data_IF_427458908445
#
_entry.id   IF_427458908445
#
_cell.length_a   1.000
_cell.length_b   1.000
_cell.length_c   1.000
_cell.angle_alpha   90.00
_cell.angle_beta   90.00
_cell.angle_gamma   90.00
#
_symmetry.space_group_name_H-M   'P 1'
#
loop_
_entity.id
_entity.type
_entity.pdbx_description
1 polymer ?
#
# COMPACT_ATOMS: atom_id res chain seq x y z
N UNK A 1 -19.02 16.13 -30.67
CA UNK A 1 -17.71 15.00 -31.28
C UNK A 1 -17.84 13.94 -30.01
N UNK A 2 -17.97 12.91 -29.86
CA UNK A 2 -18.35 11.63 -29.34
C UNK A 2 -16.63 11.50 -28.72
N UNK A 3 -16.99 11.15 -27.28
CA UNK A 3 -16.03 10.94 -26.45
C UNK A 3 -14.89 9.92 -27.16
N UNK A 4 -13.41 9.66 -27.48
CA UNK A 4 -13.01 8.30 -27.50
C UNK A 4 -13.77 7.11 -26.63
N UNK A 5 -13.38 5.66 -27.63
CA UNK A 5 -13.17 4.70 -26.58
C UNK A 5 -12.54 4.22 -25.39
N UNK A 6 -11.32 4.85 -25.53
CA UNK A 6 -10.30 4.57 -24.41
C UNK A 6 -10.79 5.54 -23.74
N UNK A 7 -11.31 6.71 -23.83
CA UNK A 7 -11.24 7.32 -22.98
C UNK A 7 -12.38 7.88 -22.19
N UNK A 8 -13.99 7.19 -22.69
CA UNK A 8 -14.77 6.60 -21.92
C UNK A 8 -14.28 5.23 -20.97
N UNK A 9 -13.73 4.70 -21.72
CA UNK A 9 -12.99 3.08 -20.73
C UNK A 9 -12.27 3.70 -19.90
N UNK A 10 -11.34 4.81 -19.60
CA UNK A 10 -10.69 5.18 -18.85
C UNK A 10 -11.42 6.05 -17.66
N UNK A 11 -12.64 6.59 -17.87
CA UNK A 11 -13.48 6.89 -17.20
C UNK A 11 -14.02 5.62 -16.05
N UNK A 12 -14.52 5.06 -16.42
CA UNK A 12 -14.98 3.78 -16.09
C UNK A 12 -14.33 3.38 -15.07
N UNK A 13 -13.16 3.53 -15.30
CA UNK A 13 -12.40 2.76 -14.92
C UNK A 13 -11.77 3.22 -13.41
N UNK A 14 -11.61 4.50 -13.77
CA UNK A 14 -11.35 5.72 -12.75
C UNK A 14 -12.56 5.86 -12.22
N UNK A 15 -13.84 5.85 -11.99
CA UNK A 15 -14.54 5.79 -11.08
C UNK A 15 -14.51 4.68 -9.83
N UNK A 16 -14.18 3.46 -10.30
CA UNK A 16 -13.83 2.68 -9.61
C UNK A 16 -12.84 3.09 -8.26
N UNK A 17 -12.33 4.33 -8.11
CA UNK A 17 -11.16 4.77 -7.43
C UNK A 17 -12.21 5.18 -5.94
N UNK A 18 -13.04 5.81 -6.17
CA UNK A 18 -14.38 5.79 -4.94
C UNK A 18 -15.41 4.42 -4.78
N UNK A 19 -15.10 3.50 -5.08
CA UNK A 19 -15.45 2.14 -4.51
C UNK A 19 -14.97 1.52 -4.05
N UNK A 20 -15.52 1.23 -2.57
CA UNK A 20 -14.60 0.84 -1.51
C UNK A 20 -14.34 -0.49 -1.92
N UNK A 21 -13.12 -1.59 -1.88
CA UNK A 21 -12.67 -2.93 -2.20
C UNK A 21 -12.37 -2.78 -3.78
N UNK A 22 -12.50 -2.01 -4.77
CA UNK A 22 -12.42 -1.88 -5.62
C UNK A 22 -10.76 -1.61 -6.50
N UNK A 23 -10.32 -2.89 -6.82
CA UNK A 23 -8.62 -3.04 -7.01
C UNK A 23 -8.59 -2.51 -8.57
N UNK A 24 -8.61 -1.23 -8.86
CA UNK A 24 -8.09 -0.37 -10.38
C UNK A 24 -6.66 -1.33 -10.68
N UNK A 25 -5.93 -1.35 -10.13
CA UNK A 25 -4.42 -2.35 -10.40
C UNK A 25 -4.84 -3.20 -11.44
N UNK A 26 -5.60 -3.87 -10.50
CA UNK A 26 -6.44 -5.34 -11.83
C UNK A 26 -6.98 -4.85 -12.98
N UNK A 27 -7.55 -3.55 -13.21
CA UNK A 27 -7.87 -3.20 -14.44
C UNK A 27 -7.54 -2.41 -15.45
N UNK A 28 -6.52 -1.63 -14.34
CA UNK A 28 -5.26 -1.08 -15.33
C UNK A 28 -4.16 -1.34 -16.00
N UNK A 29 -3.69 -3.08 -15.15
CA UNK A 29 -2.66 -3.17 -14.88
C UNK A 29 -2.54 -3.89 -16.17
N UNK A 30 -3.35 -4.94 -17.30
CA UNK A 30 -3.44 -5.11 -17.99
C UNK A 30 -3.33 -4.13 -19.86
N UNK A 31 -4.07 -3.25 -18.93
CA UNK A 31 -3.61 -2.00 -20.21
C UNK A 31 -2.30 -1.14 -20.11
N UNK A 32 -1.77 -0.30 -19.10
CA UNK A 32 -0.76 -0.79 -18.88
C UNK A 32 0.63 -1.98 -19.63
N UNK A 33 -0.06 -2.79 -19.43
CA UNK A 33 1.19 -3.91 -19.57
C UNK A 33 1.61 -4.08 -21.54
N UNK A 34 0.63 -3.45 -22.31
CA UNK A 34 0.56 -3.11 -23.69
C UNK A 34 1.29 -2.07 -23.64
N UNK A 35 1.60 -1.23 -22.87
CA UNK A 35 2.51 0.34 -23.21
C UNK A 35 4.47 0.30 -22.60
N UNK A 36 4.02 -0.82 -21.39
CA UNK A 36 4.80 -0.77 -20.42
C UNK A 36 6.34 -0.18 -20.72
N UNK A 37 6.98 -1.09 -21.99
CA UNK A 37 8.09 -1.25 -22.87
C UNK A 37 8.54 -0.39 -23.66
N UNK A 38 7.84 0.61 -23.73
CA UNK A 38 7.77 1.95 -24.97
C UNK A 38 7.90 3.40 -23.82
N UNK A 39 7.11 2.90 -22.93
CA UNK A 39 6.67 4.53 -22.06
C UNK A 39 7.57 3.87 -20.96
N UNK A 40 8.24 3.44 -20.06
CA UNK A 40 9.77 3.23 -19.50
C UNK A 40 10.98 3.42 -20.32
N UNK A 41 10.97 2.97 -21.87
CA UNK A 41 12.14 3.28 -22.20
C UNK A 41 12.63 4.92 -22.34
N UNK A 42 11.30 5.37 -22.88
CA UNK A 42 11.56 6.33 -22.99
C UNK A 42 11.36 7.52 -21.83
N UNK A 43 10.62 7.03 -20.87
CA UNK A 43 10.71 7.82 -19.39
C UNK A 43 12.17 7.94 -19.26
N UNK A 44 12.80 6.43 -19.06
CA UNK A 44 14.39 6.39 -18.30
C UNK A 44 15.19 6.94 -19.94
N UNK A 45 14.97 7.36 -20.77
CA UNK A 45 16.17 8.00 -21.72
C UNK A 45 17.00 8.47 -21.39
N UNK A 46 17.33 9.48 -20.94
CA UNK A 46 18.82 9.82 -20.02
C UNK A 46 19.03 9.49 -18.36
N UNK A 47 18.49 8.74 -17.93
CA UNK A 47 18.78 7.71 -16.57
C UNK A 47 19.71 7.28 -17.15
N UNK A 48 21.47 6.92 -16.21
CA UNK A 48 22.59 6.66 -16.74
C UNK A 48 22.29 5.15 -16.15
N UNK A 49 21.49 4.94 -15.70
CA UNK A 49 21.49 3.72 -14.77
C UNK A 49 19.85 2.14 -15.00
N UNK A 50 19.08 3.43 -15.57
CA UNK A 50 17.55 2.51 -16.25
C UNK A 50 17.51 2.88 -17.81
N UNK A 51 18.45 3.45 -18.46
CA UNK A 51 18.07 4.22 -19.67
C UNK A 51 18.62 2.65 -20.46
N UNK A 52 17.83 2.27 -21.62
CA UNK A 52 18.04 1.24 -22.54
C UNK A 52 16.52 0.74 -23.55
N UNK A 53 16.77 -0.63 -24.06
CA UNK A 53 15.58 -0.75 -24.26
C UNK A 53 15.01 -2.14 -23.97
N UNK A 54 13.99 -1.35 -23.42
CA UNK A 54 13.17 -2.29 -22.12
C UNK A 54 12.40 -3.68 -23.08
N UNK A 55 12.04 -4.40 -22.51
CA UNK A 55 10.88 -5.57 -22.56
C UNK A 55 10.72 -5.95 -21.65
N UNK A 56 8.83 -6.01 -21.59
CA UNK A 56 8.56 -6.89 -20.54
C UNK A 56 8.72 -8.47 -20.97
N UNK A 57 9.20 -8.96 -19.79
CA UNK A 57 9.07 -10.67 -19.71
C UNK A 57 7.54 -11.19 -19.48
N UNK A 58 7.09 -10.79 -18.43
CA UNK A 58 6.10 -11.44 -17.84
C UNK A 58 5.17 -10.19 -17.02
N UNK A 59 4.13 -10.04 -17.26
CA UNK A 59 2.99 -9.47 -15.99
C UNK A 59 2.74 -10.68 -15.24
N UNK A 60 2.30 -9.89 -13.99
CA UNK A 60 2.19 -11.14 -12.84
C UNK A 60 2.89 -12.01 -12.51
N UNK A 61 3.60 -11.67 -12.35
CA UNK A 61 5.42 -12.45 -12.61
C UNK A 61 5.19 -13.14 -11.06
N UNK A 62 5.12 -14.86 -10.97
CA UNK A 62 5.06 -14.99 -9.62
C UNK A 62 6.82 -15.65 -9.21
N UNK A 63 6.91 -14.61 -7.91
CA UNK A 63 7.48 -14.60 -7.02
C UNK A 63 7.53 -15.80 -6.06
N UNK A 64 8.39 -16.76 -5.68
CA UNK A 64 8.07 -18.20 -4.72
C UNK A 64 8.67 -17.49 -3.30
N UNK A 65 7.80 -17.47 -2.05
CA UNK A 65 7.94 -17.26 -0.94
C UNK A 65 8.94 -18.20 -0.20
N UNK A 66 9.58 -17.67 0.93
CA UNK A 66 11.17 -18.07 1.56
C UNK A 66 10.42 -19.53 2.15
N UNK A 67 9.19 -19.64 2.88
CA UNK A 67 9.15 -20.67 3.89
C UNK A 67 8.22 -21.66 2.85
N UNK A 68 7.62 -21.68 1.99
CA UNK A 68 6.68 -22.48 1.45
C UNK A 68 6.75 -22.51 -0.19
N UNK A 69 5.32 -23.23 -0.74
CA UNK A 69 5.34 -23.28 -2.30
C UNK A 69 4.56 -22.18 -3.17
N UNK A 70 4.02 -21.05 -1.61
CA UNK A 70 3.18 -19.87 -2.28
C UNK A 70 4.01 -18.89 -3.23
N UNK A 71 3.46 -18.29 -4.39
CA UNK A 71 3.82 -17.07 -4.47
C UNK A 71 3.44 -15.87 -4.04
N UNK A 72 4.42 -14.82 -3.89
CA UNK A 72 3.70 -13.69 -4.28
C UNK A 72 4.06 -13.13 -6.05
N UNK A 73 2.86 -12.14 -6.35
CA UNK A 73 3.21 -11.72 -7.64
C UNK A 73 4.24 -10.29 -7.43
N UNK A 74 5.01 -9.79 -8.72
CA UNK A 74 5.31 -8.67 -8.89
C UNK A 74 4.55 -8.44 -10.01
N UNK A 75 4.14 -7.05 -10.28
CA UNK A 75 3.07 -6.66 -11.47
C UNK A 75 3.47 -7.11 -12.43
N UNK A 76 4.92 -6.31 -12.74
CA UNK A 76 5.52 -6.89 -13.82
C UNK A 76 7.08 -7.20 -13.68
N UNK A 77 7.40 -8.46 -14.36
CA UNK A 77 9.17 -9.07 -14.91
C UNK A 77 9.23 -8.09 -15.81
N UNK A 78 10.46 -7.45 -15.74
CA UNK A 78 11.14 -6.93 -17.15
C UNK A 78 12.23 -6.90 -17.37
N UNK A 79 12.66 -6.77 -18.49
CA UNK A 79 14.53 -7.00 -19.29
C UNK A 79 15.38 -5.74 -19.71
N UNK A 80 15.89 -5.20 -18.89
CA UNK A 80 17.01 -4.16 -19.92
C UNK A 80 18.20 -4.94 -20.60
N UNK A 81 17.98 -4.73 -21.93
CA UNK A 81 18.46 -5.60 -22.93
C UNK A 81 19.99 -4.91 -22.45
N UNK A 82 19.74 -3.42 -23.18
CA UNK A 82 21.35 -2.78 -22.90
C UNK A 82 22.15 -2.96 -21.24
N UNK A 83 20.95 -2.78 -20.52
CA UNK A 83 22.02 -3.23 -19.06
C UNK A 83 22.37 -4.62 -18.99
N UNK A 84 22.03 -5.65 -19.04
CA UNK A 84 21.65 -6.49 -18.78
C UNK A 84 20.97 -6.66 -17.95
N UNK A 85 19.76 -6.47 -17.02
CA UNK A 85 19.30 -5.96 -16.09
C UNK A 85 17.61 -6.43 -15.71
N UNK A 86 17.60 -7.12 -14.66
CA UNK A 86 16.04 -7.25 -14.36
C UNK A 86 15.50 -6.02 -13.89
N UNK A 87 13.99 -5.81 -13.99
CA UNK A 87 13.33 -4.92 -13.40
C UNK A 87 12.00 -5.35 -13.07
N UNK A 88 11.97 -5.70 -11.61
CA UNK A 88 10.91 -5.48 -10.90
C UNK A 88 9.57 -4.38 -10.80
N UNK A 89 8.76 -4.67 -11.33
CA UNK A 89 7.90 -3.44 -11.50
C UNK A 89 6.92 -3.71 -10.59
N UNK A 90 6.74 -2.56 -9.38
CA UNK A 90 5.19 -2.70 -9.01
C UNK A 90 4.05 -1.60 -9.14
N UNK A 91 3.15 -1.77 -9.72
CA UNK A 91 1.79 -0.66 -9.65
C UNK A 91 1.18 -0.31 -8.01
N UNK A 92 1.40 0.52 -7.83
CA UNK A 92 0.07 1.38 -6.79
C UNK A 92 -0.71 2.12 -7.18
N UNK A 93 -2.51 1.75 -7.21
CA UNK A 93 -3.36 3.06 -7.80
C UNK A 93 -3.47 3.88 -6.69
N UNK A 94 -3.37 3.64 -4.82
CA UNK A 94 -3.78 4.26 -4.00
C UNK A 94 -2.56 4.44 -3.28
N UNK A 95 -3.01 5.24 -2.15
CA UNK A 95 -1.63 6.12 -1.09
C UNK A 95 -1.93 5.09 0.38
N UNK A 96 -3.09 3.68 -0.08
CA UNK A 96 -3.33 2.95 1.04
C UNK A 96 -3.14 1.59 0.91
N UNK A 97 -1.94 0.82 -0.49
CA UNK A 97 -1.64 -0.35 -0.75
C UNK A 97 -0.31 -0.58 -0.62
N UNK A 98 0.29 -0.35 0.32
CA UNK A 98 1.55 -0.65 0.89
C UNK A 98 1.89 -1.26 1.51
N UNK A 99 2.54 -2.50 1.17
CA UNK A 99 3.01 -4.17 1.99
C UNK A 99 4.54 -4.35 1.94
N UNK A 100 4.97 -3.98 3.76
CA UNK A 100 6.28 -4.62 3.64
C UNK A 100 7.00 -5.73 3.86
N UNK A 101 5.85 -6.90 3.73
CA UNK A 101 6.56 -8.20 3.54
C UNK A 101 6.67 -8.46 2.06
N UNK A 102 5.81 -7.66 0.96
CA UNK A 102 6.24 -7.92 -0.46
C UNK A 102 8.00 -7.12 -0.98
N UNK A 103 8.20 -6.04 -0.53
CA UNK A 103 9.06 -5.42 -0.22
C UNK A 103 10.23 -6.11 0.33
N UNK A 104 10.62 -6.85 1.23
CA UNK A 104 11.13 -7.89 1.68
C UNK A 104 11.67 -8.40 0.92
N UNK A 105 10.50 -9.65 0.44
CA UNK A 105 10.60 -10.73 -0.50
C UNK A 105 11.36 -9.98 -2.03
N UNK A 106 11.53 -8.81 -2.54
CA UNK A 106 11.79 -8.17 -3.82
C UNK A 106 13.51 -7.63 -3.73
N UNK A 107 13.44 -7.27 -2.20
CA UNK A 107 15.16 -6.85 -2.00
C UNK A 107 16.09 -8.44 -1.48
N UNK A 108 15.26 -9.52 -0.76
CA UNK A 108 16.03 -10.99 -1.15
C UNK A 108 16.11 -11.46 -2.15
N UNK A 109 15.29 -11.31 -3.62
CA UNK A 109 15.26 -11.84 -4.81
C UNK A 109 16.49 -10.59 -5.68
N UNK A 110 16.34 -9.42 -5.73
CA UNK A 110 17.66 -8.51 -6.10
C UNK A 110 18.92 -8.60 -5.44
N UNK A 111 18.76 -9.08 -4.45
CA UNK A 111 20.30 -9.94 -3.71
C UNK A 111 20.25 -10.97 -4.56
N UNK A 112 19.63 -12.22 -4.01
CA UNK A 112 19.87 -13.14 -4.34
C UNK A 112 20.81 -13.16 -6.58
N UNK A 113 19.78 -12.27 -7.21
CA UNK A 113 20.22 -11.97 -8.72
C UNK A 113 21.71 -11.33 -8.75
N UNK A 114 22.31 -10.68 -7.61
CA UNK A 114 23.65 -9.85 -7.56
C UNK A 114 24.22 -11.10 -7.91
N UNK A 115 24.31 -12.06 -6.87
CA UNK A 115 25.46 -13.19 -6.26
C UNK A 115 25.09 -14.41 -7.36
N UNK A 116 24.12 -15.14 -7.92
CA UNK A 116 23.56 -15.87 -8.37
C UNK A 116 23.72 -16.08 -9.70
N UNK A 117 22.99 -14.90 -10.46
CA UNK A 117 22.31 -14.91 -11.59
C UNK A 117 20.83 -14.71 -11.33
N UNK A 118 20.09 -14.84 -12.14
CA UNK A 118 18.77 -14.65 -12.41
C UNK A 118 18.08 -16.04 -12.76
N UNK A 119 18.91 -17.32 -12.59
CA UNK A 119 18.29 -18.59 -13.43
C UNK A 119 17.56 -19.10 -12.32
N UNK A 120 17.51 -19.05 -10.83
CA UNK A 120 16.41 -19.40 -10.04
C UNK A 120 15.11 -19.13 -10.12
N UNK A 121 15.27 -17.82 -10.52
CA UNK A 121 13.57 -17.52 -10.97
C UNK A 121 12.79 -18.60 -11.70
N UNK A 122 13.26 -19.03 -12.68
CA UNK A 122 12.86 -19.63 -13.78
C UNK A 122 12.70 -21.38 -13.09
N UNK A 123 14.10 -22.00 -12.21
CA UNK A 123 13.81 -23.17 -11.26
C UNK A 123 12.99 -23.11 -10.39
N UNK A 124 12.51 -21.81 -9.46
CA UNK A 124 11.76 -21.74 -8.76
C UNK A 124 10.13 -21.67 -9.29
N UNK A 125 10.03 -21.16 -10.77
CA UNK A 125 8.45 -21.33 -11.63
C UNK A 125 8.82 -23.01 -11.16
N UNK A 126 9.30 -23.47 -12.02
CA UNK A 126 9.39 -25.34 -12.31
C UNK A 126 8.70 -25.98 -10.97
N UNK A 127 9.59 -25.73 -9.72
CA UNK A 127 9.56 -26.49 -8.54
C UNK A 127 8.22 -25.89 -8.27
N UNK A 128 7.64 -24.61 -8.35
CA UNK A 128 5.86 -24.24 -8.51
C UNK A 128 4.81 -24.90 -9.00
N UNK A 129 5.52 -24.82 -10.44
CA UNK A 129 4.60 -25.91 -11.21
C UNK A 129 4.44 -27.02 -10.77
N UNK A 130 5.72 -28.30 -10.52
CA UNK A 130 5.31 -29.36 -10.40
C UNK A 130 4.73 -29.52 -9.01
N UNK A 131 4.65 -28.56 -7.97
CA UNK A 131 3.80 -29.07 -6.47
C UNK A 131 2.16 -28.11 -6.57
N UNK A 132 2.43 -27.62 -8.02
CA UNK A 132 0.44 -27.08 -7.84
C UNK A 132 -0.13 -27.37 -8.76
N UNK A 133 -1.59 -27.68 -8.36
CA UNK A 133 -2.74 -28.32 -8.89
C UNK A 133 -3.27 -27.23 -10.01
N UNK A 134 -2.40 -25.29 -10.01
CA UNK A 134 -2.71 -25.36 -11.06
C UNK A 134 -1.43 -25.12 -12.36
N UNK A 135 -0.72 -27.00 -12.48
CA UNK A 135 0.25 -26.78 -13.04
C UNK A 135 0.30 -26.17 -14.46
N UNK A 136 -0.59 -26.06 -15.10
CA UNK A 136 -0.80 -25.31 -16.67
C UNK A 136 -1.13 -23.86 -16.85
N UNK A 137 -1.23 -23.21 -15.79
CA UNK A 137 -0.65 -21.76 -15.96
C UNK A 137 0.80 -21.50 -15.76
N UNK A 138 1.08 -22.43 -14.45
CA UNK A 138 2.87 -21.77 -14.97
C UNK A 138 3.44 -22.50 -16.05
N UNK A 139 2.97 -23.63 -16.24
CA UNK A 139 3.72 -24.43 -17.36
C UNK A 139 3.33 -22.83 -18.90
N UNK A 140 2.33 -22.45 -18.57
CA UNK A 140 1.71 -21.22 -19.67
C UNK A 140 2.87 -20.29 -19.73
N UNK A 141 3.47 -20.16 -18.22
CA UNK A 141 4.16 -18.64 -18.35
C UNK A 141 5.44 -18.89 -18.65
N UNK A 142 5.97 -20.74 -18.19
CA UNK A 142 7.62 -20.81 -18.91
C UNK A 142 7.59 -20.61 -20.09
N UNK A 143 6.58 -21.44 -20.63
CA UNK A 143 6.73 -21.40 -22.41
C UNK A 143 6.65 -20.64 -22.54
N UNK A 144 5.94 -19.61 -22.55
CA UNK A 144 5.16 -18.27 -23.35
C UNK A 144 5.88 -17.58 -23.07
N UNK A 145 6.45 -17.07 -21.78
CA UNK A 145 7.26 -15.40 -20.83
C UNK A 145 8.20 -15.27 -20.93
N UNK A 146 8.96 -16.98 -20.21
CA UNK A 146 10.19 -17.06 -19.41
C UNK A 146 11.12 -17.68 -20.16
N UNK A 147 11.02 -18.84 -20.75
CA UNK A 147 11.97 -19.86 -21.58
C UNK A 147 12.38 -18.85 -22.73
N UNK A 148 11.46 -18.20 -23.16
CA UNK A 148 11.78 -17.27 -24.85
C UNK A 148 12.88 -16.82 -24.45
N UNK A 149 13.05 -16.07 -23.20
CA UNK A 149 14.36 -15.12 -22.60
C UNK A 149 15.30 -15.87 -21.37
N UNK A 150 15.22 -16.91 -21.30
CA UNK A 150 16.24 -18.03 -20.75
C UNK A 150 17.22 -17.72 -20.61
N UNK A 151 17.78 -17.51 -21.36
CA UNK A 151 19.35 -17.32 -20.96
C UNK A 151 20.05 -15.91 -20.90
N UNK A 152 19.22 -14.72 -21.43
CA UNK A 152 18.80 -13.09 -20.80
C UNK A 152 19.11 -12.95 -18.88
N UNK A 153 17.54 -13.68 -18.87
CA UNK A 153 17.40 -13.51 -17.12
C UNK A 153 18.83 -14.63 -16.65
N UNK A 154 19.12 -15.87 -17.02
CA UNK A 154 19.90 -16.43 -16.64
C UNK A 154 20.99 -15.86 -15.85
N UNK A 155 21.78 -14.99 -17.13
CA UNK A 155 22.83 -14.47 -17.25
C UNK A 155 22.93 -13.00 -16.62
N UNK A 156 21.65 -12.16 -16.09
CA UNK A 156 21.09 -10.70 -15.23
C UNK A 156 21.68 -11.71 -14.27
N UNK A 157 23.14 -10.68 -13.62
CA UNK A 157 23.48 -10.35 -12.22
C UNK A 157 23.21 -8.26 -11.55
N UNK A 158 21.81 -7.96 -12.00
CA UNK A 158 21.91 -7.00 -11.66
C UNK A 158 20.26 -6.97 -11.82
N UNK A 159 19.94 -6.44 -10.58
CA UNK A 159 18.00 -6.32 -10.72
C UNK A 159 17.88 -4.79 -9.68
N UNK A 160 16.83 -3.91 -10.73
CA UNK A 160 16.39 -2.80 -10.12
C UNK A 160 14.78 -3.18 -9.69
N UNK A 161 14.23 -2.61 -8.42
CA UNK A 161 13.01 -2.09 -8.23
C UNK A 161 12.16 -0.78 -7.97
N UNK A 162 11.38 -1.16 -8.98
CA UNK A 162 10.66 0.23 -9.54
C UNK A 162 9.49 0.05 -9.02
N UNK A 163 8.53 1.55 -8.24
CA UNK A 163 7.47 2.00 -7.95
C UNK A 163 6.90 2.82 -9.03
N UNK A 164 5.59 2.30 -9.49
CA UNK A 164 4.80 3.08 -10.52
C UNK A 164 3.59 3.31 -9.10
N UNK A 165 3.41 4.57 -8.92
CA UNK A 165 2.46 5.09 -7.50
C UNK A 165 2.06 6.07 -7.97
N UNK A 166 0.60 6.33 -7.42
CA UNK A 166 0.29 8.24 -7.25
C UNK A 166 1.36 8.68 -6.47
N UNK A 167 1.85 9.97 -6.83
CA UNK A 167 2.46 10.93 -6.23
C UNK A 167 1.81 11.26 -4.52
N UNK A 168 0.85 10.90 -3.88
CA UNK A 168 0.27 10.80 -2.87
C UNK A 168 0.89 9.40 -1.92
N UNK A 169 1.25 8.83 -2.82
CA UNK A 169 1.77 7.19 -2.18
C UNK A 169 3.42 7.43 -2.17
N UNK A 170 4.05 8.63 -3.08
CA UNK A 170 5.53 8.32 -3.42
C UNK A 170 6.49 8.22 -1.95
N UNK A 171 5.36 8.75 -0.87
CA UNK A 171 6.88 9.41 0.32
C UNK A 171 6.81 7.53 1.40
N UNK A 172 6.10 6.97 0.73
CA UNK A 172 5.76 5.39 1.62
C UNK A 172 6.19 4.53 1.04
N UNK A 173 6.46 4.56 -0.24
CA UNK A 173 7.90 3.54 -1.05
C UNK A 173 8.63 3.94 -0.82
N UNK A 174 9.26 5.19 -0.72
CA UNK A 174 10.75 5.44 -0.33
C UNK A 174 11.69 4.95 0.59
N UNK A 175 12.64 4.39 -0.21
CA UNK A 175 13.38 3.37 0.66
C UNK A 175 13.44 2.15 0.41
N UNK A 176 12.34 1.88 -0.12
CA UNK A 176 12.04 0.60 -0.59
C UNK A 176 12.08 0.13 -1.89
N UNK A 177 12.59 1.15 -2.73
CA UNK A 177 12.63 0.96 -4.35
C UNK A 177 13.98 1.63 -4.77
N UNK A 178 14.41 1.32 -6.05
CA UNK A 178 15.50 1.72 -6.45
C UNK A 178 15.53 3.12 -7.26
N UNK A 179 14.07 2.75 -7.92
CA UNK A 179 13.14 4.19 -8.43
C UNK A 179 11.96 4.08 -8.09
N UNK A 180 11.12 5.49 -8.26
CA UNK A 180 10.07 5.70 -7.89
C UNK A 180 9.62 6.51 -9.17
N UNK A 181 8.38 6.33 -9.46
CA UNK A 181 7.87 7.16 -10.53
C UNK A 181 6.28 7.62 -10.07
N UNK A 182 5.99 8.60 -10.65
CA UNK A 182 4.79 9.08 -10.28
C UNK A 182 4.08 9.09 -11.96
N UNK A 183 2.80 8.97 -11.83
CA UNK A 183 2.54 8.85 -13.37
C UNK A 183 2.30 10.27 -14.13
N UNK A 184 2.64 11.25 -13.11
CA UNK A 184 3.14 12.55 -13.73
C UNK A 184 4.54 12.29 -14.64
N UNK A 185 5.68 11.47 -13.75
CA UNK A 185 6.85 11.39 -14.32
C UNK A 185 6.81 10.58 -15.90
N UNK A 186 5.90 9.71 -16.08
CA UNK A 186 6.00 8.98 -16.84
C UNK A 186 5.62 10.01 -18.29
N UNK A 187 6.19 9.77 -19.44
CA UNK A 187 6.47 9.86 -20.61
C UNK A 187 5.25 11.05 -21.52
N UNK A 188 5.32 12.02 -21.77
CA UNK A 188 3.82 12.44 -21.77
C UNK A 188 4.01 11.77 -23.60
N UNK A 189 4.43 11.20 -24.19
CA UNK A 189 4.63 11.20 -25.70
C UNK A 189 5.17 9.97 -25.84
N UNK A 190 4.88 8.95 -26.58
CA UNK A 190 5.67 7.24 -27.04
C UNK A 190 5.72 7.15 -28.62
N UNK A 191 6.62 6.55 -29.17
CA UNK A 191 6.55 6.44 -30.18
C UNK A 191 5.46 5.32 -30.72
N UNK A 192 4.83 5.23 -32.14
CA UNK A 192 4.46 3.62 -32.20
C UNK A 192 2.58 3.62 -32.52
N UNK A 193 1.82 2.90 -32.53
CA UNK A 193 0.66 2.93 -33.42
C UNK A 193 -0.82 3.83 -32.14
N UNK A 194 -0.24 3.38 -30.75
CA UNK A 194 -1.26 3.31 -29.81
C UNK A 194 -0.27 5.26 -28.62
N UNK A 195 -0.23 5.78 -30.03
CA UNK A 195 0.96 7.40 -29.15
C UNK A 195 -0.58 8.01 -28.46
N UNK A 196 -1.70 8.09 -29.12
CA UNK A 196 -2.92 9.14 -28.70
C UNK A 196 -3.55 8.50 -27.62
N UNK A 197 -3.93 7.10 -27.92
CA UNK A 197 -4.26 6.41 -26.68
C UNK A 197 -3.52 6.15 -25.57
N UNK A 198 -2.10 6.25 -25.54
CA UNK A 198 -1.12 6.27 -24.24
C UNK A 198 -1.58 7.76 -23.70
N UNK A 199 -1.26 8.68 -24.34
CA UNK A 199 -1.92 10.61 -24.26
C UNK A 199 -2.97 10.30 -22.98
N UNK A 200 -4.15 9.59 -23.81
CA UNK A 200 -5.51 9.71 -22.88
C UNK A 200 -5.34 8.35 -21.59
N UNK A 201 -4.47 7.62 -21.75
CA UNK A 201 -4.94 6.82 -20.72
C UNK A 201 -3.49 7.46 -19.11
N UNK A 202 -2.62 8.18 -19.68
CA UNK A 202 -1.70 8.83 -18.95
C UNK A 202 -2.54 10.03 -18.36
N UNK A 203 -3.59 10.41 -19.15
CA UNK A 203 -4.07 11.70 -18.16
C UNK A 203 -4.91 11.16 -17.47
N UNK A 204 -5.53 10.50 -17.62
CA UNK A 204 -6.34 9.87 -16.26
C UNK A 204 -5.68 9.09 -15.26
N UNK A 205 -4.39 8.43 -15.59
CA UNK A 205 -3.26 8.32 -14.64
C UNK A 205 -2.87 9.45 -13.91
N UNK A 206 -2.71 10.45 -14.30
CA UNK A 206 -2.48 11.57 -13.81
C UNK A 206 -3.17 12.25 -12.84
N UNK A 207 -4.42 12.38 -13.03
CA UNK A 207 -5.59 12.44 -12.29
C UNK A 207 -5.64 11.52 -10.91
N UNK A 208 -5.08 10.50 -10.77
CA UNK A 208 -4.60 9.85 -9.51
C UNK A 208 -3.42 10.41 -8.95
N UNK A 209 -2.49 11.24 -9.04
CA UNK A 209 -1.26 11.32 -8.28
C UNK A 209 -2.20 12.60 -7.74
N UNK A 210 -3.25 13.46 -7.60
CA UNK A 210 -4.15 14.42 -6.79
C UNK A 210 -4.89 13.77 -5.76
N UNK A 211 -5.25 12.31 -6.35
CA UNK A 211 -6.27 11.82 -5.67
C UNK A 211 -5.94 10.55 -4.10
N UNK A 212 -5.31 11.46 -3.55
CA UNK A 212 -5.14 10.91 -1.78
C UNK A 212 -6.78 10.64 -1.22
N UNK A 213 -6.69 9.73 -0.30
CA UNK A 213 -7.60 8.85 0.74
C UNK A 213 -7.83 10.42 1.51
N UNK A 214 -6.59 11.47 1.47
CA UNK A 214 -7.38 12.86 2.37
C UNK A 214 -8.13 13.76 1.79
N UNK A 215 -8.17 13.39 0.29
CA UNK A 215 -8.51 14.79 -0.72
C UNK A 215 -9.58 14.01 -1.06
N UNK A 216 -10.08 12.75 -1.41
CA UNK A 216 -11.57 12.34 -1.51
C UNK A 216 -12.15 12.23 -0.42
N UNK A 217 -12.08 12.44 0.85
CA UNK A 217 -12.43 12.44 2.63
C UNK A 217 -12.64 14.05 2.51
N UNK A 218 -12.12 14.59 1.82
CA UNK A 218 -12.21 16.40 2.03
C UNK A 218 -13.81 16.68 0.99
N UNK A 219 -13.61 16.13 0.06
CA UNK A 219 -14.45 16.73 -1.14
C UNK A 219 -15.92 16.56 -0.73
N UNK A 220 -16.48 15.09 -0.03
CA UNK A 220 -17.26 14.63 -0.05
C UNK A 220 -18.14 15.13 1.60
N UNK A 221 -17.26 15.68 2.41
CA UNK A 221 -17.13 16.32 3.53
C UNK A 221 -17.66 17.86 3.52
N UNK A 222 -17.67 18.35 2.33
CA UNK A 222 -18.07 19.81 2.03
C UNK A 222 -18.95 19.84 1.05
N UNK A 223 -19.71 18.53 0.31
CA UNK A 223 -20.92 18.59 -0.22
C UNK A 223 -21.86 18.23 0.45
N UNK A 224 -21.89 17.65 1.68
CA UNK A 224 -23.07 17.34 2.65
C UNK A 224 -24.00 18.51 3.13
N UNK A 225 -25.23 18.47 3.27
CA UNK A 225 -26.52 19.38 3.28
C UNK A 225 -26.22 19.19 4.72
N UNK A 226 -26.18 20.58 5.10
CA UNK A 226 -26.28 21.05 6.84
C UNK A 226 -27.34 20.45 6.96
N UNK A 227 -27.95 19.43 7.97
CA UNK A 227 -28.82 19.08 8.87
C UNK A 227 -28.97 20.39 9.75
N UNK A 228 -30.00 21.46 9.71
CA UNK A 228 -30.45 22.44 10.69
C UNK A 228 -30.91 21.70 11.62
N UNK A 229 -30.33 21.91 13.25
CA UNK A 229 -30.93 21.17 14.24
C UNK A 229 -30.98 22.51 15.05
N UNK A 230 -32.05 22.60 15.09
CA UNK A 230 -32.48 23.88 15.89
C UNK A 230 -32.44 23.60 17.25
N UNK A 231 -31.57 24.56 17.51
CA UNK A 231 -31.22 24.96 19.12
C UNK A 231 -31.77 26.00 19.79
N UNK A 232 -32.85 25.88 20.76
CA UNK A 232 -33.38 27.04 22.21
C UNK A 232 -32.27 27.50 22.56
N UNK A 233 -32.22 28.48 22.96
CA UNK A 233 -31.30 29.67 23.64
C UNK A 233 -31.10 29.34 25.32
N UNK A 234 -29.60 29.56 25.46
CA UNK A 234 -29.59 30.42 26.49
C UNK A 234 -28.10 30.77 26.75
N UNK A 235 -27.73 32.29 26.61
CA UNK A 235 -26.35 32.28 27.27
C UNK A 235 -25.42 31.50 28.43
N UNK A 236 -24.22 31.31 28.53
CA UNK A 236 -23.17 32.31 27.76
C UNK A 236 -21.72 31.57 28.26
N UNK A 237 -20.34 31.71 27.72
CA UNK A 237 -19.68 32.57 27.11
C UNK A 237 -18.19 31.97 26.34
N UNK A 238 -17.82 32.37 25.48
CA UNK A 238 -16.50 32.75 24.66
C UNK A 238 -15.45 30.99 24.21
N UNK A 239 -14.72 31.36 23.19
CA UNK A 239 -14.00 30.56 22.89
C UNK A 239 -14.22 29.23 21.71
N UNK A 240 -14.38 29.27 20.40
CA UNK A 240 -14.62 28.30 19.43
C UNK A 240 -12.96 27.97 19.19
N UNK A 241 -12.42 26.75 18.75
CA UNK A 241 -13.16 26.05 17.50
C UNK A 241 -12.51 24.82 17.18
N UNK A 242 -12.78 24.40 15.98
CA UNK A 242 -13.04 23.08 15.45
C UNK A 242 -14.01 21.98 15.79
N UNK A 243 -15.19 21.91 15.37
CA UNK A 243 -15.47 20.73 14.92
C UNK A 243 -15.20 19.28 14.31
N UNK A 244 -14.54 18.80 14.90
CA UNK A 244 -14.06 17.48 15.13
C UNK A 244 -15.07 16.54 14.16
N UNK A 245 -14.26 15.67 12.95
CA UNK A 245 -14.99 15.07 12.44
C UNK A 245 -15.51 13.86 13.07
N UNK A 246 -16.54 12.87 13.12
CA UNK A 246 -17.06 11.88 14.07
C UNK A 246 -16.29 10.99 14.07
N UNK A 247 -15.48 11.15 15.64
CA UNK A 247 -14.46 9.85 15.75
C UNK A 247 -15.57 8.61 16.63
N UNK A 248 -15.03 7.34 15.84
CA UNK A 248 -15.43 6.10 16.85
C UNK A 248 -15.12 6.06 18.19
N UNK A 249 -14.37 6.98 19.07
CA UNK A 249 -13.87 6.69 19.93
C UNK A 249 -14.13 8.50 20.76
N UNK A 250 -13.71 8.65 21.93
CA UNK A 250 -13.74 10.15 22.66
C UNK A 250 -12.83 10.49 22.12
N UNK A 251 -11.46 9.86 22.01
CA UNK A 251 -10.36 10.74 22.37
C UNK A 251 -9.42 10.02 21.73
N UNK A 252 -8.12 10.36 21.26
CA UNK A 252 -7.38 9.74 21.57
C UNK A 252 -5.88 10.96 22.66
N UNK A 253 -4.71 10.03 22.83
CA UNK A 253 -3.92 10.17 24.18
C UNK A 253 -2.69 9.73 24.50
N UNK A 254 -1.88 10.57 24.46
CA UNK A 254 -0.13 9.67 24.83
C UNK A 254 -0.34 8.71 26.06
N UNK A 255 0.67 7.73 26.81
CA UNK A 255 0.89 7.14 27.63
C UNK A 255 0.56 7.79 28.68
N UNK A 256 1.05 8.87 29.31
CA UNK A 256 0.92 9.68 30.57
C UNK A 256 -0.75 9.98 30.75
N UNK A 257 -1.35 10.74 29.69
CA UNK A 257 -2.33 10.66 29.56
C UNK A 257 -3.47 9.31 29.75
N UNK A 258 -2.82 8.27 28.93
CA UNK A 258 -4.30 7.47 29.05
C UNK A 258 -4.13 6.61 30.80
N UNK A 259 -2.90 6.81 31.03
CA UNK A 259 -2.42 6.17 32.66
C UNK A 259 -3.58 6.97 33.84
N UNK A 260 -3.72 8.28 33.41
CA UNK A 260 -4.03 9.66 34.30
C UNK A 260 -6.01 9.15 34.07
N UNK A 261 -6.35 8.75 32.57
CA UNK A 261 -7.27 8.34 32.61
C UNK A 261 -7.95 7.49 32.73
N UNK A 262 -7.28 6.32 33.25
CA UNK A 262 -7.46 5.27 33.65
C UNK A 262 -7.91 5.05 35.25
N UNK A 263 -6.80 6.24 36.42
CA UNK A 263 -6.59 6.02 37.01
C UNK A 263 -8.20 6.78 37.88
N UNK A 264 -8.33 8.05 36.91
CA UNK A 264 -9.49 8.75 37.06
C UNK A 264 -10.96 8.22 37.12
N UNK A 265 -10.92 7.65 35.76
CA UNK A 265 -12.30 6.65 35.36
C UNK A 265 -12.41 5.12 35.90
N UNK A 266 -11.57 5.20 35.73
CA UNK A 266 -11.53 2.94 35.66
C UNK A 266 -12.39 2.62 34.56
N UNK A 267 -13.15 1.84 35.18
CA UNK A 267 -14.13 0.68 34.01
C UNK A 267 -15.11 1.54 33.17
N UNK A 268 -15.47 3.16 34.12
CA UNK A 268 -16.17 3.89 33.22
C UNK A 268 -15.46 4.07 31.54
N UNK A 269 -14.51 3.76 31.48
CA UNK A 269 -13.62 4.27 30.63
C UNK A 269 -12.82 3.00 29.57
N UNK A 270 -12.87 2.57 28.55
CA UNK A 270 -12.21 1.83 27.77
C UNK A 270 -10.99 2.08 26.92
N UNK A 271 -9.84 1.34 26.61
CA UNK A 271 -8.89 1.70 26.11
C UNK A 271 -8.46 1.06 24.73
N UNK A 272 -8.14 1.05 23.32
CA UNK A 272 -8.26 0.48 22.53
C UNK A 272 -6.60 -0.15 22.19
N UNK A 273 -6.72 -1.40 22.35
CA UNK A 273 -5.16 -1.97 22.11
C UNK A 273 -4.96 -3.29 20.74
N UNK A 274 -4.60 -3.44 19.84
CA UNK A 274 -4.53 -4.29 19.07
C UNK A 274 -3.91 -5.44 19.35
N UNK A 275 -4.81 -6.92 19.64
CA UNK A 275 -4.31 -7.85 20.40
C UNK A 275 -4.69 -8.50 21.62
N UNK A 276 -5.89 -7.13 22.43
CA UNK A 276 -6.16 -7.56 23.54
C UNK A 276 -4.75 -7.01 24.57
N UNK A 277 -5.70 -7.84 25.85
CA UNK A 277 -5.01 -8.08 27.28
C UNK A 277 -4.03 -9.01 27.43
N UNK A 278 -4.10 -9.62 25.91
CA UNK A 278 -2.68 -11.03 25.73
C UNK A 278 -1.81 -10.21 25.54
N UNK A 279 -1.92 -9.62 24.46
CA UNK A 279 -1.02 -8.62 23.69
C UNK A 279 -0.39 -7.87 24.58
N UNK A 280 -1.21 -6.93 25.44
CA UNK A 280 -1.07 -5.54 26.06
C UNK A 280 -0.22 -6.13 27.54
N UNK A 281 -0.29 -7.34 27.86
CA UNK A 281 0.18 -8.01 29.38
C UNK A 281 2.20 -8.62 28.60
N UNK A 282 1.69 -9.01 27.49
CA UNK A 282 3.19 -9.28 26.74
C UNK A 282 4.09 -8.59 25.75
N UNK A 283 3.97 -7.20 25.72
CA UNK A 283 4.48 -6.19 25.44
C UNK A 283 5.47 -5.59 26.57
N UNK A 284 6.45 -5.54 26.15
CA UNK A 284 7.38 -4.92 26.86
C UNK A 284 6.97 -3.33 27.38
N UNK A 285 7.43 -3.05 28.41
CA UNK A 285 7.12 -1.15 28.85
C UNK A 285 7.59 0.00 27.81
N UNK A 286 8.52 -0.34 27.54
CA UNK A 286 9.23 0.55 26.67
C UNK A 286 8.29 0.70 25.14
N UNK A 287 7.65 -0.47 24.88
CA UNK A 287 6.84 -0.32 23.20
C UNK A 287 5.31 0.10 24.01
N UNK A 288 5.16 0.02 24.94
CA UNK A 288 3.81 0.27 25.61
C UNK A 288 3.82 1.61 25.83
N UNK A 289 5.19 2.25 26.29
CA UNK A 289 5.40 3.62 26.75
C UNK A 289 5.79 4.57 25.57
N UNK A 290 6.29 4.36 24.08
CA UNK A 290 6.75 5.27 23.04
C UNK A 290 5.62 4.74 22.10
N UNK A 291 4.43 3.94 22.20
CA UNK A 291 3.69 3.99 21.81
C UNK A 291 2.48 5.38 21.13
N UNK A 292 2.87 5.89 20.15
CA UNK A 292 2.57 7.18 19.64
C UNK A 292 0.90 8.03 19.58
N UNK A 293 0.34 6.83 20.28
CA UNK A 293 -0.86 6.89 21.04
C UNK A 293 -2.18 5.81 21.17
N UNK A 294 -2.75 6.23 22.15
CA UNK A 294 -4.12 5.33 22.58
C UNK A 294 -5.26 5.54 22.25
N UNK A 295 -6.37 5.28 22.00
CA UNK A 295 -7.45 5.69 21.61
C UNK A 295 -8.38 5.22 23.22
N UNK A 296 -9.81 6.00 22.98
CA UNK A 296 -10.27 5.56 23.98
C UNK A 296 -11.45 6.22 23.89
N UNK A 297 -13.11 5.36 24.65
CA UNK A 297 -14.05 6.27 25.31
C UNK A 297 -14.40 5.29 26.05
N UNK A 298 -15.58 5.48 26.30
CA UNK A 298 -16.58 5.64 27.89
C UNK A 298 -17.11 3.72 27.56
N UNK A 299 -16.87 3.28 28.17
CA UNK A 299 -17.25 1.91 28.28
C UNK A 299 -18.81 1.55 27.73
N UNK A 300 -19.78 2.26 28.16
CA UNK A 300 -21.01 2.35 27.41
C UNK A 300 -21.39 2.60 25.33
N UNK A 301 -20.02 3.15 25.27
CA UNK A 301 -20.00 3.08 24.03
C UNK A 301 -19.23 1.94 22.98
N UNK A 302 -19.31 0.65 23.59
CA UNK A 302 -18.85 -0.57 23.28
C UNK A 302 -19.92 -0.92 21.88
N UNK A 303 -20.76 -0.60 21.39
CA UNK A 303 -21.57 -1.32 20.44
C UNK A 303 -20.50 -0.73 19.25
N UNK A 304 -20.88 -1.63 18.34
CA UNK A 304 -19.87 -2.08 17.16
C UNK A 304 -18.30 -1.98 17.22
N UNK A 305 -17.58 -2.30 18.56
CA UNK A 305 -16.31 -2.09 18.93
C UNK A 305 -16.13 -3.73 18.64
N UNK A 306 -15.36 -4.58 18.40
CA UNK A 306 -14.44 -5.52 18.27
C UNK A 306 -13.93 -5.84 20.30
N UNK A 307 -14.76 -6.63 21.28
CA UNK A 307 -14.54 -5.78 22.96
C UNK A 307 -13.44 -6.82 23.02
N UNK A 308 -12.50 -7.61 22.07
CA UNK A 308 -11.18 -8.24 22.48
C UNK A 308 -10.13 -7.12 22.32
N UNK A 309 -10.18 -6.13 21.25
CA UNK A 309 -9.49 -4.89 21.36
C UNK A 309 -9.51 -4.00 21.94
N UNK A 310 -10.21 -3.73 23.15
CA UNK A 310 -10.34 -2.72 23.81
C UNK A 310 -10.48 -3.45 25.43
N UNK A 311 -9.57 -2.68 26.29
CA UNK A 311 -9.13 -3.11 27.73
C UNK A 311 -10.13 -1.47 28.67
N UNK A 312 -10.54 -2.76 29.85
CA UNK A 312 -10.80 -1.53 30.81
C UNK A 312 -9.90 -0.76 31.62
N UNK A 313 -10.63 0.21 31.87
CA UNK A 313 -9.27 1.63 32.73
C UNK A 313 -8.73 0.23 34.13
N UNK A 314 -9.32 -0.54 34.83
CA UNK A 314 -8.27 -1.04 35.89
C UNK A 314 -7.90 -2.05 35.47
N UNK A 315 -7.68 -2.68 34.58
CA UNK A 315 -7.51 -3.90 33.64
C UNK A 315 -6.06 -3.84 33.14
N UNK A 316 -5.73 -2.22 32.73
CA UNK A 316 -4.27 -1.58 32.25
C UNK A 316 -3.58 -1.14 33.69
N UNK A 317 -4.44 -0.44 34.58
CA UNK A 317 -3.77 0.09 36.13
C UNK A 317 -3.21 -1.59 36.70
N UNK A 318 -4.06 -2.43 36.39
CA UNK A 318 -3.36 -3.83 37.19
C UNK A 318 -2.02 -4.29 36.55
N UNK A 319 -2.39 -4.62 35.26
CA UNK A 319 -1.00 -4.38 34.61
C UNK A 319 0.33 -4.08 34.27
N UNK A 320 0.25 -2.78 34.36
CA UNK A 320 1.40 -2.06 34.77
C UNK A 320 1.83 -1.84 35.87
N UNK A 321 1.04 -2.35 36.55
CA UNK A 321 1.21 -2.41 38.45
C UNK A 321 2.07 -3.90 38.29
N UNK A 322 1.64 -4.99 37.77
CA UNK A 322 2.00 -6.41 38.33
C UNK A 322 3.21 -6.48 37.35
N UNK A 323 2.93 -6.36 35.44
CA UNK A 323 4.38 -6.66 34.87
C UNK A 323 5.12 -5.81 34.41
N UNK A 324 5.08 -4.08 35.00
CA UNK A 324 5.99 -3.13 34.46
C UNK A 324 6.19 -2.44 35.52
N UNK A 325 5.80 -2.87 37.21
CA UNK A 325 6.32 -2.01 38.64
C UNK A 325 5.79 -0.58 38.30
N UNK A 326 5.11 -0.10 37.75
CA UNK A 326 4.66 1.26 37.50
C UNK A 326 3.68 1.92 38.63
N UNK A 327 4.12 2.93 38.82
CA UNK A 327 3.54 3.72 40.69
C UNK A 327 2.19 3.99 40.36
N UNK A 328 1.45 3.48 41.22
CA UNK A 328 -0.09 3.53 41.60
C UNK A 328 -0.38 5.32 41.76
N UNK A 329 0.30 6.28 41.15
CA UNK A 329 0.07 7.66 41.69
C UNK A 329 0.34 8.46 40.69
N UNK A 330 -0.72 9.32 40.42
CA UNK A 330 -0.45 10.45 39.82
C UNK A 330 1.10 10.75 39.27
N UNK A 331 1.93 10.94 38.09
CA UNK A 331 2.80 11.36 37.42
C UNK A 331 2.83 12.65 37.17
#
# INVERSE_FOLDING_TARGET
MDKPFIDTLMDYIMEGTMIPKSQIERAVGPILSMFLDVVLSETFREDKKLSGSLKLVCPEFPLKKKDNWQSTNIDWLMYNKDRKQLLFVELKTSDTSINDDQNSIYHIKQEAILHNGGAFLIEDLEQMRDRSSEFGKYQYILETKVLPLKDEISNCHDAKIIYLVPKSAEHKVKGHADSILTFAMLSKSIPGKFAEEWGIIRDHLCALDDSSQRSRNRQYRISAPQRDVMKSATSDVEISPITKKSVHWQGTVDFHEMFNLCLEHGDNIIVGFTGGIERFSSSTFTEIQLRRFYRWDFAKNLTGKKKADWLAGSTIIEILRQHHGYPSTRQ
#
